data_IF_100393512716
#
_entry.id   IF_100393512716
#
_cell.length_a   1.000
_cell.length_b   1.000
_cell.length_c   1.000
_cell.angle_alpha   90.00
_cell.angle_beta   90.00
_cell.angle_gamma   90.00
#
_symmetry.space_group_name_H-M   'P 1'
#
loop_
_entity.id
_entity.type
_entity.pdbx_description
1 polymer ?
#
# COMPACT_ATOMS: atom_id res chain seq x y z
N UNK A 1 60.72 23.87 36.44
CA UNK A 1 61.13 23.88 35.09
C UNK A 1 60.60 24.92 34.34
N UNK A 2 59.97 26.38 34.47
CA UNK A 2 60.61 27.54 33.97
C UNK A 2 60.47 27.46 32.45
N UNK A 3 59.37 28.42 31.65
CA UNK A 3 59.31 29.38 32.58
C UNK A 3 58.56 30.33 31.28
N UNK A 4 57.81 31.01 31.21
CA UNK A 4 57.39 32.85 31.27
C UNK A 4 57.34 32.98 29.87
N UNK A 5 56.44 33.60 29.77
CA UNK A 5 55.72 35.37 29.83
C UNK A 5 55.88 35.66 28.53
N UNK A 6 55.54 36.08 27.83
CA UNK A 6 54.80 37.62 28.14
C UNK A 6 54.01 38.36 27.08
N UNK A 7 52.50 38.82 27.26
CA UNK A 7 52.41 40.23 27.45
C UNK A 7 52.25 40.78 26.14
N UNK A 8 51.19 41.70 25.86
CA UNK A 8 50.77 43.24 25.70
C UNK A 8 50.54 43.92 24.44
N UNK A 9 49.40 43.65 24.30
CA UNK A 9 48.69 45.21 24.50
C UNK A 9 48.66 46.11 22.66
N UNK A 10 47.44 46.45 22.87
CA UNK A 10 46.97 47.89 22.60
C UNK A 10 45.86 47.70 21.12
N UNK A 11 45.02 48.64 21.87
CA UNK A 11 43.56 48.91 21.20
C UNK A 11 44.13 50.79 20.79
N UNK A 12 43.74 51.85 20.38
CA UNK A 12 42.00 51.90 19.82
C UNK A 12 41.84 52.41 18.36
N UNK A 13 40.57 52.80 18.05
CA UNK A 13 40.10 53.57 17.23
C UNK A 13 40.36 54.98 16.33
N UNK A 14 40.10 55.54 15.31
CA UNK A 14 38.95 56.08 15.46
C UNK A 14 38.02 55.66 13.65
N UNK A 15 37.11 56.31 14.11
CA UNK A 15 36.24 56.94 13.17
C UNK A 15 36.48 57.58 11.69
N UNK A 16 35.63 57.72 10.72
CA UNK A 16 35.16 58.81 9.75
C UNK A 16 34.50 58.48 8.88
N UNK A 17 33.45 58.48 8.43
CA UNK A 17 33.54 59.43 7.07
C UNK A 17 32.31 58.68 6.11
N UNK A 18 30.99 58.79 5.93
CA UNK A 18 30.55 58.59 4.37
C UNK A 18 30.65 59.97 3.59
N UNK A 19 30.61 59.71 2.35
CA UNK A 19 29.92 60.17 1.38
C UNK A 19 29.26 59.39 0.57
N UNK A 20 27.95 60.19 0.08
CA UNK A 20 27.16 59.46 -0.69
C UNK A 20 27.41 59.60 -2.59
N UNK A 21 26.61 58.69 -2.92
CA UNK A 21 25.72 58.93 -4.19
C UNK A 21 26.82 58.69 -5.72
N UNK A 22 26.35 57.86 -6.73
CA UNK A 22 25.49 58.13 -7.73
C UNK A 22 25.36 57.08 -8.56
N UNK A 23 24.02 56.94 -9.00
CA UNK A 23 23.92 56.18 -10.20
C UNK A 23 24.90 55.81 -11.48
N UNK A 24 24.44 54.88 -11.70
CA UNK A 24 24.62 54.09 -13.24
C UNK A 24 24.31 52.79 -13.48
N UNK A 25 23.58 52.78 -14.25
CA UNK A 25 22.55 51.82 -15.18
C UNK A 25 23.82 50.45 -15.93
N UNK A 26 23.50 49.43 -16.00
CA UNK A 26 24.36 48.50 -16.70
C UNK A 26 23.56 46.72 -16.78
N UNK A 27 23.37 46.87 -17.84
CA UNK A 27 22.55 45.54 -18.43
C UNK A 27 23.58 44.48 -18.29
N UNK A 28 23.05 43.44 -17.86
CA UNK A 28 23.78 41.95 -17.79
C UNK A 28 23.33 40.61 -17.54
N UNK A 29 22.45 39.99 -18.13
CA UNK A 29 22.38 38.84 -18.34
C UNK A 29 22.86 38.32 -17.90
N UNK A 30 22.34 37.01 -16.87
CA UNK A 30 23.46 35.80 -16.69
C UNK A 30 22.27 34.99 -15.52
N UNK A 31 22.10 33.82 -16.49
CA UNK A 31 21.39 32.27 -16.19
C UNK A 31 21.69 32.13 -14.84
N UNK A 32 20.58 31.68 -14.14
CA UNK A 32 21.16 30.46 -12.87
C UNK A 32 19.82 29.67 -12.53
N UNK A 33 19.41 28.51 -13.64
CA UNK A 33 19.09 27.28 -12.82
C UNK A 33 19.20 27.44 -11.74
N UNK A 34 18.89 26.46 -10.42
CA UNK A 34 18.78 26.41 -9.28
C UNK A 34 17.70 25.67 -8.49
N UNK A 35 16.77 25.12 -8.91
CA UNK A 35 16.15 24.43 -7.39
C UNK A 35 16.02 24.82 -6.41
N UNK A 36 14.52 25.04 -6.79
CA UNK A 36 13.26 25.31 -5.69
C UNK A 36 11.92 25.01 -5.98
N UNK A 37 11.26 23.75 -6.94
CA UNK A 37 9.84 23.31 -7.20
C UNK A 37 9.98 21.99 -7.01
N UNK A 38 10.17 21.70 -5.36
CA UNK A 38 9.68 20.62 -4.90
C UNK A 38 8.63 20.54 -3.47
N UNK A 39 8.52 22.26 -2.90
CA UNK A 39 7.50 22.48 -1.99
C UNK A 39 5.91 23.00 -2.34
N UNK A 40 5.40 23.21 -3.29
CA UNK A 40 4.22 23.69 -3.47
C UNK A 40 3.54 22.31 -4.52
N UNK A 41 3.29 21.01 -4.20
CA UNK A 41 2.50 20.25 -4.56
C UNK A 41 1.00 19.94 -3.41
N UNK A 42 0.84 20.75 -2.34
CA UNK A 42 -0.05 20.56 -1.25
C UNK A 42 -0.79 21.97 -1.40
N UNK A 43 -0.98 22.91 -1.61
CA UNK A 43 -1.45 24.62 -1.95
C UNK A 43 -2.23 24.87 -3.00
N UNK A 44 -2.78 23.56 -3.78
CA UNK A 44 -4.02 23.92 -4.37
C UNK A 44 -5.24 22.69 -4.10
N UNK A 45 -6.06 23.14 -3.09
CA UNK A 45 -7.12 22.73 -2.42
C UNK A 45 -8.10 23.59 -3.75
N UNK A 46 -8.73 23.10 -4.41
CA UNK A 46 -9.86 23.76 -5.14
C UNK A 46 -10.71 24.83 -4.21
N UNK A 47 -10.72 26.12 -3.78
CA UNK A 47 -11.36 27.07 -3.05
C UNK A 47 -12.68 26.83 -3.33
N UNK A 48 -13.05 26.12 -4.42
CA UNK A 48 -14.52 26.64 -4.81
C UNK A 48 -15.55 25.02 -5.00
N UNK A 49 -15.25 24.26 -4.29
CA UNK A 49 -15.76 22.61 -3.58
C UNK A 49 -16.80 23.23 -2.51
N UNK A 50 -18.13 22.85 -2.37
CA UNK A 50 -19.10 23.19 -1.78
C UNK A 50 -18.60 22.10 -0.65
N UNK A 51 -19.00 22.32 0.66
CA UNK A 51 -18.59 21.75 2.03
C UNK A 51 -19.16 20.36 1.98
N UNK A 52 -20.22 20.63 1.46
CA UNK A 52 -20.92 19.13 1.61
C UNK A 52 -20.15 17.85 0.34
N UNK A 53 -19.29 18.23 -0.44
CA UNK A 53 -18.91 17.43 -1.38
C UNK A 53 -17.28 16.83 -0.52
N UNK A 54 -16.73 18.07 0.04
CA UNK A 54 -15.57 18.12 0.14
C UNK A 54 -15.88 16.72 1.70
N UNK A 55 -16.92 16.80 2.18
CA UNK A 55 -17.14 15.86 3.49
C UNK A 55 -17.27 14.42 2.99
N UNK A 56 -17.76 14.27 1.76
CA UNK A 56 -18.54 12.67 0.61
C UNK A 56 -17.30 12.63 0.72
N UNK A 57 -16.31 12.91 0.22
CA UNK A 57 -14.92 12.99 -0.36
C UNK A 57 -13.95 12.24 0.98
N UNK A 58 -13.78 12.66 1.85
CA UNK A 58 -13.25 12.59 3.14
C UNK A 58 -13.78 11.58 3.63
N UNK A 59 -15.08 11.31 3.78
CA UNK A 59 -15.51 10.06 4.13
C UNK A 59 -15.20 8.35 3.38
N UNK A 60 -15.15 9.02 2.19
CA UNK A 60 -15.05 8.10 1.20
C UNK A 60 -13.65 7.39 1.16
N UNK A 61 -12.59 8.37 1.28
CA UNK A 61 -11.46 8.19 1.58
C UNK A 61 -10.68 7.77 2.56
N UNK A 62 -11.31 7.99 3.83
CA UNK A 62 -11.31 7.38 5.12
C UNK A 62 -12.02 6.26 5.33
N UNK A 63 -12.87 5.68 4.71
CA UNK A 63 -13.55 4.05 4.34
C UNK A 63 -12.35 3.71 3.55
N UNK A 64 -12.12 4.08 2.28
CA UNK A 64 -11.13 3.64 1.18
C UNK A 64 -9.82 2.83 2.03
N UNK A 65 -9.21 3.99 2.62
CA UNK A 65 -8.17 3.70 3.38
C UNK A 65 -7.94 2.70 4.51
N UNK A 66 -9.49 2.37 5.12
CA UNK A 66 -10.10 1.16 6.01
C UNK A 66 -9.73 0.01 5.08
N UNK A 67 -10.64 0.18 4.33
CA UNK A 67 -11.06 -0.90 3.28
C UNK A 67 -9.86 -1.95 2.83
N UNK A 68 -8.84 -0.94 1.88
CA UNK A 68 -7.60 -0.86 1.61
C UNK A 68 -6.44 -1.70 2.64
N UNK A 69 -6.50 -1.20 3.78
CA UNK A 69 -6.06 -1.55 4.71
C UNK A 69 -6.53 -3.35 5.10
N UNK A 70 -7.41 -3.45 5.56
CA UNK A 70 -8.17 -4.59 5.81
C UNK A 70 -7.64 -5.52 4.37
N UNK A 71 -8.15 -5.22 3.44
CA UNK A 71 -7.83 -6.34 2.37
C UNK A 71 -6.15 -6.74 2.29
N UNK A 72 -5.54 -5.74 2.33
CA UNK A 72 -3.80 -5.91 2.28
C UNK A 72 -3.49 -6.97 3.53
N UNK A 73 -4.30 -6.64 5.21
CA UNK A 73 -3.75 -7.57 5.89
C UNK A 73 -4.52 -9.19 5.38
N UNK A 74 -5.57 -9.15 5.03
CA UNK A 74 -6.13 -10.48 4.53
C UNK A 74 -5.25 -11.32 3.61
N UNK A 75 -4.97 -10.86 2.46
CA UNK A 75 -4.16 -10.86 1.64
C UNK A 75 -2.89 -11.53 1.97
N UNK A 76 -1.91 -10.81 2.66
CA UNK A 76 -0.91 -11.05 3.65
C UNK A 76 -1.11 -12.19 4.37
N UNK A 77 -2.11 -12.78 5.37
CA UNK A 77 -2.03 -13.69 5.99
C UNK A 77 -2.35 -15.02 5.27
N UNK A 78 -3.19 -14.22 4.46
CA UNK A 78 -3.54 -16.05 3.55
C UNK A 78 -2.17 -16.56 2.49
N UNK A 79 -1.93 -15.63 2.45
CA UNK A 79 -0.68 -15.73 1.65
C UNK A 79 0.65 -16.39 2.57
N UNK A 80 1.03 -16.34 3.46
CA UNK A 80 1.34 -16.81 4.67
C UNK A 80 1.21 -18.31 4.77
N UNK A 81 -0.36 -18.31 5.05
CA UNK A 81 -0.96 -19.78 5.29
C UNK A 81 -0.93 -20.36 4.15
N UNK A 82 -1.02 -20.17 2.86
CA UNK A 82 -0.80 -20.88 1.94
C UNK A 82 0.46 -21.50 1.93
N UNK A 83 1.64 -20.53 1.65
CA UNK A 83 2.91 -21.16 1.69
C UNK A 83 3.34 -21.64 3.01
N UNK A 84 3.39 -21.77 3.77
CA UNK A 84 3.48 -22.60 5.05
C UNK A 84 2.78 -23.92 5.20
N UNK A 85 1.34 -24.32 4.54
CA UNK A 85 0.84 -25.23 3.98
C UNK A 85 1.47 -26.16 3.09
N UNK A 86 2.21 -25.09 2.23
CA UNK A 86 3.12 -26.22 1.04
C UNK A 86 4.28 -26.49 1.56
N UNK A 87 4.93 -26.12 2.63
CA UNK A 87 5.85 -26.19 3.30
C UNK A 87 6.09 -27.34 4.57
N UNK A 88 4.67 -27.58 4.66
CA UNK A 88 4.86 -28.78 5.65
C UNK A 88 4.60 -29.71 4.66
N UNK A 89 3.19 -30.00 3.30
CA UNK A 89 3.15 -30.86 2.67
C UNK A 89 4.35 -31.43 2.22
N UNK A 90 5.55 -30.21 1.35
CA UNK A 90 6.80 -30.56 1.30
C UNK A 90 7.33 -31.31 2.47
N UNK A 91 7.48 -31.09 3.19
CA UNK A 91 8.13 -32.02 4.57
C UNK A 91 7.92 -33.04 4.88
N UNK A 92 6.27 -33.34 4.70
CA UNK A 92 5.61 -34.53 4.88
C UNK A 92 6.27 -35.67 3.93
N UNK A 93 5.95 -34.80 2.30
CA UNK A 93 6.81 -35.48 1.46
C UNK A 93 8.02 -36.18 1.20
N UNK A 94 8.59 -35.48 1.85
CA UNK A 94 10.07 -35.64 1.75
C UNK A 94 10.50 -36.83 3.02
N UNK A 95 9.49 -37.52 3.94
CA UNK A 95 9.84 -37.99 5.04
C UNK A 95 8.93 -39.30 4.52
N UNK A 96 8.49 -39.41 3.99
CA UNK A 96 7.11 -40.45 3.05
C UNK A 96 7.29 -40.59 2.14
N UNK A 97 6.37 -40.19 1.11
CA UNK A 97 6.58 -41.05 -0.28
C UNK A 97 7.85 -40.55 -1.24
N UNK A 98 7.85 -39.54 -1.22
CA UNK A 98 9.35 -38.86 -1.93
C UNK A 98 10.68 -39.89 -1.73
N UNK A 99 10.48 -40.47 -0.09
CA UNK A 99 11.90 -41.21 0.32
C UNK A 99 11.62 -42.38 -0.66
N UNK A 100 10.22 -42.93 -0.47
CA UNK A 100 10.00 -44.29 -1.12
C UNK A 100 10.03 -44.47 -2.43
N UNK A 101 9.95 -43.16 -3.43
CA UNK A 101 10.20 -43.34 -4.88
C UNK A 101 12.03 -43.18 -4.91
N UNK A 102 12.65 -42.41 -4.24
CA UNK A 102 14.11 -42.47 -4.14
C UNK A 102 14.77 -43.43 -4.15
N UNK A 103 14.21 -44.68 -3.53
CA UNK A 103 14.21 -45.86 -2.99
C UNK A 103 14.48 -46.98 -4.09
N UNK A 104 13.10 -46.78 -4.84
CA UNK A 104 12.30 -47.66 -5.46
C UNK A 104 13.41 -47.20 -7.08
N UNK A 105 13.96 -46.55 -6.90
CA UNK A 105 14.99 -46.33 -7.93
C UNK A 105 16.65 -47.53 -7.82
N UNK A 106 16.51 -47.90 -7.01
CA UNK A 106 17.69 -48.76 -6.80
C UNK A 106 17.09 -50.08 -6.74
N UNK A 107 15.70 -50.21 -6.67
CA UNK A 107 15.28 -51.70 -6.83
C UNK A 107 14.52 -51.86 -8.24
N UNK A 108 14.87 -50.88 -9.13
CA UNK A 108 14.54 -51.20 -10.55
C UNK A 108 12.81 -51.14 -10.76
N UNK A 109 11.60 -50.76 -9.77
CA UNK A 109 10.28 -50.50 -9.76
C UNK A 109 10.07 -49.23 -10.16
N UNK A 110 9.75 -48.76 -11.11
CA UNK A 110 9.66 -47.77 -12.09
C UNK A 110 7.66 -47.26 -11.64
N UNK A 111 7.17 -48.66 -11.30
CA UNK A 111 5.40 -48.16 -10.79
C UNK A 111 4.92 -46.53 -10.36
N UNK A 112 5.77 -46.07 -9.05
CA UNK A 112 5.60 -44.90 -8.00
C UNK A 112 5.52 -43.89 -9.04
N UNK A 113 4.43 -43.33 -9.10
CA UNK A 113 4.95 -41.74 -9.75
C UNK A 113 4.43 -40.44 -8.41
N UNK A 114 5.02 -39.64 -8.61
CA UNK A 114 4.42 -38.31 -7.50
C UNK A 114 2.96 -38.11 -7.69
N UNK A 115 2.35 -37.43 -6.41
CA UNK A 115 0.89 -36.86 -7.58
C UNK A 115 1.39 -35.86 -7.92
N UNK A 116 0.13 -35.20 -9.24
CA UNK A 116 0.27 -34.69 -10.44
C UNK A 116 0.49 -33.15 -10.15
N UNK A 117 0.62 -32.75 -8.92
CA UNK A 117 1.34 -31.03 -8.39
C UNK A 117 2.88 -31.58 -7.72
N UNK A 118 3.29 -32.82 -7.96
CA UNK A 118 4.41 -32.72 -7.74
C UNK A 118 5.52 -32.80 -9.10
N UNK A 119 6.45 -32.78 -9.01
CA UNK A 119 7.80 -32.96 -9.83
C UNK A 119 9.02 -33.83 -8.97
N UNK A 120 9.58 -34.66 -9.61
CA UNK A 120 10.98 -35.26 -8.15
C UNK A 120 11.66 -35.32 -9.25
N UNK A 121 13.27 -34.71 -8.54
CA UNK A 121 14.39 -34.75 -8.97
C UNK A 121 15.13 -35.45 -8.89
N UNK A 122 15.93 -36.40 -9.24
CA UNK A 122 16.90 -37.34 -8.48
C UNK A 122 17.81 -37.44 -8.92
N UNK A 123 19.43 -36.45 -8.45
CA UNK A 123 20.70 -36.28 -9.07
C UNK A 123 21.44 -37.52 -8.45
N UNK A 124 21.96 -38.45 -9.17
CA UNK A 124 22.55 -39.76 -8.88
C UNK A 124 24.31 -38.99 -8.59
N UNK A 125 24.74 -39.91 -7.85
CA UNK A 125 26.58 -40.01 -7.49
C UNK A 125 26.92 -39.89 -8.95
N UNK A 126 26.70 -40.23 -10.18
CA UNK A 126 27.29 -40.76 -11.37
C UNK A 126 27.15 -39.31 -12.62
N UNK A 127 26.61 -38.40 -11.57
CA UNK A 127 25.86 -37.30 -12.29
C UNK A 127 24.59 -37.32 -13.15
N UNK A 128 24.17 -38.44 -13.21
CA UNK A 128 22.83 -38.67 -13.87
C UNK A 128 21.49 -38.00 -12.99
N UNK A 129 20.74 -37.34 -14.22
CA UNK A 129 19.36 -36.62 -13.56
C UNK A 129 18.30 -37.47 -13.79
N UNK A 130 17.14 -37.72 -12.92
CA UNK A 130 15.92 -38.22 -13.04
C UNK A 130 15.14 -37.69 -12.63
N UNK A 131 13.83 -37.38 -13.52
CA UNK A 131 12.58 -36.78 -13.97
C UNK A 131 11.76 -37.55 -13.36
N UNK A 132 11.10 -37.36 -12.24
CA UNK A 132 9.69 -37.76 -12.16
C UNK A 132 8.95 -36.95 -12.42
N UNK A 133 7.36 -36.26 -12.66
CA UNK A 133 6.47 -35.59 -12.43
C UNK A 133 5.85 -35.13 -14.10
N UNK A 134 4.47 -34.46 -14.36
CA UNK A 134 4.34 -34.30 -15.22
C UNK A 134 4.74 -33.47 -16.33
N UNK A 135 5.15 -33.74 -17.57
CA UNK A 135 6.28 -33.01 -18.33
C UNK A 135 6.05 -32.01 -18.83
N UNK A 136 5.64 -30.94 -18.29
CA UNK A 136 5.17 -29.73 -18.99
C UNK A 136 6.05 -28.47 -18.95
N UNK A 137 6.41 -28.59 -17.39
CA UNK A 137 7.62 -27.54 -17.00
C UNK A 137 8.50 -28.46 -15.50
N UNK A 138 9.54 -27.41 -16.16
CA UNK A 138 11.00 -28.43 -14.98
C UNK A 138 11.16 -27.21 -13.86
N UNK A 139 11.15 -27.54 -12.49
CA UNK A 139 12.15 -26.30 -11.96
C UNK A 139 13.38 -26.05 -11.74
N UNK A 140 14.06 -25.23 -12.09
CA UNK A 140 15.06 -24.80 -12.02
C UNK A 140 16.08 -25.10 -10.76
N UNK A 141 16.63 -26.12 -10.31
CA UNK A 141 16.97 -26.68 -9.04
C UNK A 141 18.57 -26.71 -8.91
N UNK A 142 18.99 -25.39 -9.07
CA UNK A 142 20.31 -25.15 -9.07
C UNK A 142 21.29 -24.66 -8.38
N UNK A 143 20.23 -23.79 -7.20
CA UNK A 143 20.25 -23.49 -6.17
C UNK A 143 19.28 -23.55 -4.90
N UNK A 144 19.15 -24.93 -4.87
CA UNK A 144 18.19 -25.03 -3.98
C UNK A 144 19.29 -25.58 -2.41
N UNK A 145 19.21 -24.98 -1.21
CA UNK A 145 19.60 -25.64 -0.41
C UNK A 145 19.68 -27.43 0.50
N UNK A 146 20.32 -27.88 0.59
CA UNK A 146 20.36 -29.32 0.82
C UNK A 146 20.06 -28.71 2.09
N UNK A 147 19.19 -29.52 3.17
CA UNK A 147 18.82 -29.52 5.00
C UNK A 147 17.39 -29.17 4.78
N UNK A 148 16.78 -29.43 4.09
CA UNK A 148 15.21 -29.63 3.95
C UNK A 148 14.18 -28.24 4.43
N UNK A 149 15.16 -27.35 4.06
CA UNK A 149 13.91 -25.86 3.64
C UNK A 149 13.54 -25.70 2.79
N UNK A 150 11.87 -25.88 2.63
CA UNK A 150 11.31 -25.07 1.30
C UNK A 150 11.89 -23.94 0.67
N UNK A 151 12.18 -23.77 -0.64
CA UNK A 151 12.37 -22.21 -1.31
C UNK A 151 11.64 -22.43 -2.32
N UNK A 152 11.59 -20.82 -3.06
CA UNK A 152 10.86 -20.86 -4.05
C UNK A 152 11.77 -20.93 -5.32
N UNK A 153 11.60 -21.27 -6.19
CA UNK A 153 12.70 -21.35 -7.35
C UNK A 153 11.42 -21.09 -8.52
N UNK A 154 12.16 -20.47 -9.92
CA UNK A 154 11.81 -20.36 -11.01
C UNK A 154 11.57 -22.02 -11.90
N UNK A 155 10.70 -21.92 -12.96
CA UNK A 155 11.23 -23.07 -13.95
C UNK A 155 11.78 -22.30 -14.93
N UNK A 156 12.49 -23.62 -15.95
CA UNK A 156 13.54 -23.56 -16.32
C UNK A 156 12.89 -22.84 -18.01
N UNK A 157 11.50 -23.17 -18.16
CA UNK A 157 11.03 -22.72 -19.83
C UNK A 157 9.75 -21.77 -19.89
N UNK A 158 9.42 -21.54 -18.44
CA UNK A 158 8.35 -21.07 -18.27
C UNK A 158 8.60 -19.90 -17.10
N UNK A 159 7.26 -18.92 -16.83
CA UNK A 159 7.47 -18.06 -15.40
C UNK A 159 6.65 -18.86 -14.91
N UNK A 160 6.72 -19.97 -14.65
CA UNK A 160 6.24 -20.76 -13.49
C UNK A 160 6.98 -21.24 -12.02
N UNK A 161 6.44 -20.46 -10.99
CA UNK A 161 7.01 -20.50 -9.62
C UNK A 161 6.43 -21.90 -8.75
N UNK A 162 7.63 -22.47 -8.35
CA UNK A 162 7.87 -23.79 -7.75
C UNK A 162 8.46 -23.65 -6.33
N UNK A 163 7.89 -23.96 -5.26
CA UNK A 163 7.91 -24.30 -4.46
C UNK A 163 8.50 -25.76 -4.32
N UNK A 164 9.92 -25.69 -3.53
CA UNK A 164 11.26 -27.10 -3.42
C UNK A 164 11.84 -27.43 -2.50
N UNK A 165 12.16 -28.45 -2.51
CA UNK A 165 13.03 -28.78 -1.27
C UNK A 165 14.12 -30.11 -1.67
N UNK A 166 15.42 -29.84 -0.99
CA UNK A 166 16.19 -30.38 -1.75
C UNK A 166 16.55 -31.47 -0.32
N UNK A 167 16.65 -32.93 0.04
CA UNK A 167 17.20 -33.49 0.80
C UNK A 167 18.10 -34.58 0.42
N UNK A 168 19.22 -35.03 1.10
CA UNK A 168 20.38 -36.09 0.68
C UNK A 168 19.57 -37.62 1.30
N UNK A 169 20.09 -38.56 0.94
CA UNK A 169 19.63 -39.73 0.87
C UNK A 169 21.17 -40.53 1.58
N UNK A 170 20.77 -41.43 2.18
CA UNK A 170 22.24 -42.28 2.96
C UNK A 170 23.10 -43.00 2.05
N UNK A 171 22.28 -43.06 0.17
CA UNK A 171 23.43 -43.28 -0.82
C UNK A 171 23.89 -42.39 -1.55
N UNK A 172 23.94 -40.77 -1.10
CA UNK A 172 24.34 -39.85 -1.57
C UNK A 172 23.34 -39.77 -3.05
N UNK A 173 22.29 -39.77 -2.62
CA UNK A 173 21.68 -39.36 -4.39
C UNK A 173 20.84 -38.17 -3.37
N UNK A 174 20.64 -37.35 -3.98
CA UNK A 174 20.09 -35.73 -3.48
C UNK A 174 18.65 -35.48 -4.49
N UNK A 175 17.46 -35.48 -3.86
CA UNK A 175 16.40 -35.57 -4.38
C UNK A 175 15.60 -34.19 -4.18
N UNK A 176 14.69 -33.85 -5.22
CA UNK A 176 14.54 -32.67 -4.87
C UNK A 176 13.30 -32.89 -5.52
N UNK A 177 11.82 -32.58 -4.67
CA UNK A 177 11.02 -32.51 -4.66
C UNK A 177 10.02 -30.99 -4.69
N UNK A 178 9.22 -30.88 -5.64
CA UNK A 178 9.17 -29.50 -6.22
C UNK A 178 7.91 -29.40 -6.22
N UNK A 179 6.70 -28.48 -6.04
CA UNK A 179 4.82 -28.59 -6.07
C UNK A 179 4.86 -27.07 -7.40
N UNK A 180 4.14 -27.56 -7.59
CA UNK A 180 4.06 -26.12 -8.52
C UNK A 180 2.79 -24.88 -8.05
N UNK A 181 3.04 -23.59 -7.78
CA UNK A 181 2.90 -22.53 -6.95
C UNK A 181 1.49 -22.16 -8.11
N UNK A 182 1.10 -22.62 -9.28
CA UNK A 182 0.58 -21.73 -10.03
C UNK A 182 -1.28 -21.50 -9.54
N UNK A 183 -1.75 -22.91 -8.74
CA UNK A 183 -3.32 -23.16 -8.32
C UNK A 183 -3.03 -22.33 -6.67
N UNK A 184 -1.87 -22.19 -6.22
CA UNK A 184 -2.29 -21.18 -4.68
C UNK A 184 -2.18 -19.36 -5.56
N UNK A 185 -1.77 -19.06 -6.46
CA UNK A 185 -1.68 -17.97 -7.09
C UNK A 185 -3.00 -18.02 -7.50
N UNK A 186 -3.66 -18.71 -7.94
CA UNK A 186 -5.28 -18.41 -9.00
C UNK A 186 -5.92 -18.07 -8.19
N UNK A 187 -5.70 -18.83 -6.88
CA UNK A 187 -7.05 -18.49 -4.91
C UNK A 187 -6.56 -17.09 -5.07
N UNK A 188 -5.13 -17.19 -4.48
CA UNK A 188 -5.40 -15.37 -4.61
C UNK A 188 -5.34 -14.45 -4.97
N UNK A 189 -5.38 -14.48 -6.52
CA UNK A 189 -5.62 -13.92 -7.26
C UNK A 189 -6.86 -13.76 -7.31
N UNK A 190 -8.19 -14.75 -7.44
CA UNK A 190 -9.80 -14.90 -7.44
C UNK A 190 -9.48 -13.99 -6.34
N UNK A 191 -9.36 -14.05 -4.82
CA UNK A 191 -9.65 -13.87 -3.64
C UNK A 191 -9.45 -12.31 -3.72
N UNK A 192 -8.45 -11.53 -4.74
CA UNK A 192 -8.14 -10.23 -4.94
C UNK A 192 -9.38 -9.44 -5.72
N UNK A 193 -9.54 -10.53 -6.75
CA UNK A 193 -11.09 -9.80 -7.39
C UNK A 193 -12.49 -9.76 -6.66
N UNK A 194 -12.38 -10.78 -5.44
CA UNK A 194 -13.59 -10.44 -5.20
C UNK A 194 -13.62 -9.64 -4.00
N UNK A 195 -12.57 -9.51 -3.27
CA UNK A 195 -12.31 -8.23 -2.39
C UNK A 195 -12.44 -6.87 -2.80
N UNK A 196 -12.18 -6.87 -4.38
CA UNK A 196 -11.39 -5.99 -5.30
C UNK A 196 -13.51 -5.22 -5.61
N UNK A 197 -13.75 -6.34 -5.78
CA UNK A 197 -15.76 -6.12 -5.93
C UNK A 197 -16.52 -5.50 -4.84
N UNK A 198 -15.98 -6.07 -3.86
CA UNK A 198 -16.89 -5.96 -2.51
C UNK A 198 -16.74 -4.65 -2.12
N UNK A 199 -14.91 -4.60 -2.03
CA UNK A 199 -15.02 -2.82 -2.01
C UNK A 199 -15.26 -1.84 -3.17
N UNK A 200 -15.52 -1.56 -3.81
CA UNK A 200 -16.19 -0.89 -5.14
C UNK A 200 -17.36 -0.44 -4.64
N UNK A 201 -17.84 -1.65 -4.50
CA UNK A 201 -19.50 -1.91 -3.78
C UNK A 201 -20.05 -1.28 -2.58
N UNK A 202 -18.74 -1.05 -1.56
CA UNK A 202 -18.99 -0.54 -0.72
C UNK A 202 -18.70 0.78 -0.52
N UNK A 203 -17.98 1.26 -1.03
CA UNK A 203 -17.47 2.28 -1.35
C UNK A 203 -18.66 3.60 -2.14
N UNK A 204 -19.14 3.04 -3.34
CA UNK A 204 -20.70 3.36 -4.34
C UNK A 204 -21.85 3.49 -3.13
N UNK A 205 -22.01 2.39 -1.91
CA UNK A 205 -22.81 2.55 -1.36
C UNK A 205 -22.61 3.59 -0.44
N UNK A 206 -21.39 3.76 0.35
CA UNK A 206 -21.12 4.59 1.37
C UNK A 206 -20.80 6.15 0.54
N UNK A 207 -20.43 6.42 -0.39
CA UNK A 207 -20.60 7.64 -1.47
C UNK A 207 -21.77 8.13 -1.50
N UNK A 208 -22.79 7.00 -1.86
CA UNK A 208 -24.24 7.44 -2.18
C UNK A 208 -24.92 8.01 -0.88
N UNK A 209 -25.11 6.90 -0.12
CA UNK A 209 -25.61 6.75 1.24
C UNK A 209 -24.76 8.84 1.75
N UNK A 210 -23.89 8.73 2.35
CA UNK A 210 -23.05 10.11 2.53
C UNK A 210 -23.69 11.18 1.94
N UNK A 211 -23.34 11.11 0.62
CA UNK A 211 -24.25 12.55 -0.37
C UNK A 211 -25.49 12.62 0.25
N UNK A 212 -26.29 11.46 -0.24
CA UNK A 212 -28.29 11.70 0.66
C UNK A 212 -28.36 12.18 1.77
N UNK A 213 -27.21 12.16 2.87
CA UNK A 213 -27.42 12.29 4.33
C UNK A 213 -27.08 13.35 4.17
N UNK A 214 -25.53 14.05 4.30
CA UNK A 214 -25.10 15.47 4.07
C UNK A 214 -26.24 16.44 3.16
N UNK A 215 -26.26 15.98 2.15
CA UNK A 215 -26.84 16.98 1.60
C UNK A 215 -29.12 17.25 2.53
N UNK A 216 -29.04 16.11 2.94
CA UNK A 216 -30.33 16.32 3.66
C UNK A 216 -30.26 17.20 4.62
N UNK A 217 -28.90 17.16 5.44
CA UNK A 217 -28.48 17.91 6.62
C UNK A 217 -28.14 19.28 6.22
N UNK A 218 -27.48 19.68 5.63
CA UNK A 218 -27.26 20.69 4.81
C UNK A 218 -28.44 21.64 4.33
N UNK A 219 -29.47 20.80 4.27
CA UNK A 219 -31.00 21.91 3.33
C UNK A 219 -31.21 22.89 4.41
N UNK A 220 -31.34 22.94 5.30
CA UNK A 220 -32.00 23.97 6.51
C UNK A 220 -30.88 24.82 6.59
N UNK A 221 -29.77 24.79 6.72
CA UNK A 221 -28.68 26.33 6.29
C UNK A 221 -28.56 26.42 4.96
N UNK A 222 -29.10 26.06 3.93
CA UNK A 222 -29.70 26.81 2.57
C UNK A 222 -30.48 27.62 2.16
N UNK A 223 -31.70 27.07 3.32
CA UNK A 223 -32.87 28.00 3.65
C UNK A 223 -32.28 29.33 4.58
N UNK A 224 -32.01 29.27 5.55
CA UNK A 224 -31.37 30.25 6.25
C UNK A 224 -30.59 31.39 5.71
N UNK A 225 -29.71 31.02 4.99
CA UNK A 225 -28.61 31.77 4.44
C UNK A 225 -29.57 32.52 2.93
N UNK A 226 -30.96 31.80 2.47
CA UNK A 226 -31.60 32.26 1.85
C UNK A 226 -31.92 33.64 2.10
N UNK A 227 -33.22 33.10 3.35
CA UNK A 227 -34.03 34.24 4.08
C UNK A 227 -32.81 35.23 4.45
N UNK A 228 -31.94 35.09 4.78
CA UNK A 228 -30.89 36.36 5.45
C UNK A 228 -30.25 37.07 4.66
N UNK A 229 -29.66 36.72 3.15
CA UNK A 229 -29.61 37.15 1.79
C UNK A 229 -30.89 38.33 1.19
N UNK A 230 -32.51 37.56 1.46
CA UNK A 230 -33.84 38.26 1.07
C UNK A 230 -33.95 39.33 1.90
N UNK A 231 -33.70 39.34 3.14
CA UNK A 231 -33.65 40.75 4.56
C UNK A 231 -32.62 41.53 4.24
N UNK A 232 -31.13 40.71 4.17
CA UNK A 232 -30.27 42.13 3.21
C UNK A 232 -30.52 42.66 2.14
N UNK A 233 -31.64 41.91 1.02
CA UNK A 233 -31.76 43.05 -0.18
C UNK A 233 -33.05 44.07 0.33
N UNK A 234 -33.81 44.01 1.28
CA UNK A 234 -35.02 45.00 1.89
C UNK A 234 -35.90 44.23 2.44
N UNK A 235 -36.39 43.15 1.84
CA UNK A 235 -37.35 42.46 2.66
C UNK A 235 -37.42 41.89 4.04
N UNK A 236 -38.16 43.47 4.79
CA UNK A 236 -37.88 43.21 6.23
C UNK A 236 -38.99 42.04 7.03
N UNK A 237 -39.93 41.86 5.74
CA UNK A 237 -41.39 40.85 6.73
C UNK A 237 -40.86 39.81 6.31
N UNK A 238 -39.88 38.89 6.22
CA UNK A 238 -39.65 37.57 6.22
C UNK A 238 -38.93 37.23 7.09
N UNK A 239 -39.05 35.79 7.84
CA UNK A 239 -38.93 35.24 8.87
C UNK A 239 -38.38 34.02 8.40
N UNK A 240 -37.29 33.68 9.06
CA UNK A 240 -37.14 32.09 8.81
C UNK A 240 -37.91 30.95 9.56
N UNK A 241 -37.65 29.94 8.79
CA UNK A 241 -38.45 28.61 9.26
C UNK A 241 -38.16 27.98 10.98
N UNK A 242 -38.83 28.14 11.47
CA UNK A 242 -38.65 27.13 12.25
C UNK A 242 -38.46 26.17 12.69
N UNK A 243 -37.18 25.79 13.34
CA UNK A 243 -36.58 24.65 13.64
C UNK A 243 -36.37 24.08 14.61
N UNK A 244 -35.96 22.08 14.92
CA UNK A 244 -36.17 22.06 16.63
C UNK A 244 -35.20 23.08 16.77
N UNK A 245 -35.70 23.22 17.96
CA UNK A 245 -34.34 24.32 19.42
C UNK A 245 -33.37 23.70 19.68
N UNK A 246 -32.87 21.86 19.30
CA UNK A 246 -32.18 21.09 20.15
C UNK A 246 -31.08 21.00 18.89
N UNK A 247 -31.40 21.61 17.45
CA UNK A 247 -30.07 22.08 16.70
C UNK A 247 -29.61 23.01 16.34
N UNK A 248 -28.07 22.98 16.22
CA UNK A 248 -27.56 24.31 15.90
C UNK A 248 -28.37 25.21 15.33
N UNK A 249 -28.71 24.64 13.71
CA UNK A 249 -29.23 25.45 12.92
C UNK A 249 -30.91 26.05 13.40
N UNK A 250 -31.18 25.00 14.15
CA UNK A 250 -32.86 25.69 15.32
C UNK A 250 -32.78 27.02 16.11
N UNK A 251 -31.23 27.02 16.52
CA UNK A 251 -31.07 28.02 17.79
C UNK A 251 -30.54 28.95 16.44
N UNK A 252 -29.92 29.09 15.32
CA UNK A 252 -29.51 30.18 14.80
C UNK A 252 -30.79 31.06 14.10
N UNK A 253 -31.53 30.11 13.82
CA UNK A 253 -32.80 30.44 13.23
C UNK A 253 -33.48 30.94 14.22
N UNK A 254 -33.36 30.44 15.60
CA UNK A 254 -34.29 30.93 16.39
C UNK A 254 -33.92 32.84 16.72
N UNK A 255 -32.58 32.85 16.95
CA UNK A 255 -31.37 34.21 17.06
C UNK A 255 -31.77 35.21 16.20
N UNK A 256 -31.78 34.56 14.72
CA UNK A 256 -31.73 35.64 13.81
C UNK A 256 -33.19 36.04 13.80
N UNK A 257 -34.45 35.67 13.86
CA UNK A 257 -35.81 35.47 14.29
C UNK A 257 -36.27 36.92 15.64
N UNK A 258 -35.11 36.47 16.34
CA UNK A 258 -35.36 37.58 17.84
C UNK A 258 -34.41 38.74 17.35
N UNK A 259 -33.60 38.50 16.46
CA UNK A 259 -32.91 39.99 15.89
C UNK A 259 -33.69 40.43 15.40
N UNK A 260 -34.49 40.20 14.29
CA UNK A 260 -35.50 40.73 13.09
C UNK A 260 -36.67 41.29 13.77
N UNK A 261 -37.28 41.04 15.12
CA UNK A 261 -38.21 41.28 15.57
C UNK A 261 -37.94 42.37 16.46
N UNK A 262 -36.83 42.74 17.08
CA UNK A 262 -36.57 44.11 17.44
C UNK A 262 -36.69 45.42 16.65
#
# INVERSE_FOLDING_TARGET
MEDSQETQDKAPAPAAARPQSMWHEGLGQGEGEGKSSKRRMFSQIPQAMPLRTWLVILLVVVSGLGITGSSFAVNSIMRNVLFNNVDDELRSASTTWARDISNDFFIGDHTKRPPTEYVVLNYLPDGTIRYSGPSSTTPNAENIPLGGYPTTVGSIENNTKWRALAFADSNGVITVIAKDMTHEKEILHGLAMVQVTIAAIALAAIAAVGFWFIRRALRPLRVVEKTASEIAAGDLDKRVPKWPLHTEVGQLAAALNIMLGQ
#
